data_IF_929142013860
#
_entry.id   IF_929142013860
#
_cell.length_a   1.000
_cell.length_b   1.000
_cell.length_c   1.000
_cell.angle_alpha   90.00
_cell.angle_beta   90.00
_cell.angle_gamma   90.00
#
_symmetry.space_group_name_H-M   'P 1'
#
loop_
_entity.id
_entity.type
_entity.pdbx_description
1 polymer ?
#
# COMPACT_ATOMS: atom_id res chain seq x y z
N UNK A 1 -8.01 -11.50 -13.69
CA UNK A 1 -7.22 -11.03 -14.44
C UNK A 1 -6.47 -10.15 -13.12
N UNK A 2 -7.44 -9.05 -12.78
CA UNK A 2 -7.17 -8.13 -12.04
C UNK A 2 -6.30 -8.79 -10.61
N UNK A 3 -7.52 -9.40 -10.67
CA UNK A 3 -6.66 -9.71 -9.03
C UNK A 3 -5.69 -10.60 -8.56
N UNK A 4 -5.23 -11.29 -9.86
CA UNK A 4 -3.93 -11.86 -9.64
C UNK A 4 -2.83 -10.78 -9.89
N UNK A 5 -2.91 -9.92 -10.92
CA UNK A 5 -2.01 -8.47 -10.75
C UNK A 5 -1.98 -7.64 -9.67
N UNK A 6 -2.62 -7.69 -8.93
CA UNK A 6 -3.36 -7.32 -7.48
C UNK A 6 -1.97 -7.99 -6.55
N UNK A 7 -2.70 -9.28 -6.74
CA UNK A 7 -1.67 -10.34 -5.62
C UNK A 7 -0.42 -10.45 -5.91
N UNK A 8 0.21 -9.75 -6.86
CA UNK A 8 1.34 -10.13 -7.45
C UNK A 8 2.01 -8.59 -7.11
N UNK A 9 1.45 -7.45 -7.20
CA UNK A 9 1.86 -6.19 -6.95
C UNK A 9 1.99 -6.10 -5.08
N UNK A 10 1.07 -7.05 -4.78
CA UNK A 10 1.44 -7.15 -3.08
C UNK A 10 3.02 -8.07 -2.63
N UNK A 11 2.61 -8.87 -3.11
CA UNK A 11 3.54 -10.11 -3.49
C UNK A 11 4.96 -9.35 -3.59
N UNK A 12 5.23 -8.65 -4.88
CA UNK A 12 5.95 -7.65 -5.01
C UNK A 12 7.04 -6.66 -3.62
N UNK A 13 5.76 -5.93 -3.35
CA UNK A 13 6.27 -4.84 -2.49
C UNK A 13 6.54 -5.40 -0.95
N UNK A 14 5.58 -7.07 -0.69
CA UNK A 14 6.12 -7.86 0.39
C UNK A 14 8.35 -7.78 0.50
N UNK A 15 7.99 -8.26 -0.88
CA UNK A 15 9.54 -8.90 -1.05
C UNK A 15 10.55 -8.15 -1.55
N UNK A 16 10.23 -6.68 -1.91
CA UNK A 16 11.17 -5.86 -2.77
C UNK A 16 10.86 -4.23 -2.42
N UNK A 17 9.78 -4.35 -1.23
CA UNK A 17 9.40 -2.82 -1.15
C UNK A 17 8.38 -1.91 -1.82
N UNK A 18 8.87 -0.55 -1.84
CA UNK A 18 8.20 -0.09 -2.71
C UNK A 18 9.10 0.51 -3.80
N UNK A 19 8.47 -0.61 -4.90
CA UNK A 19 9.51 -0.46 -6.38
C UNK A 19 8.31 -0.17 -7.52
N UNK A 20 9.21 0.59 -8.55
CA UNK A 20 8.50 0.43 -9.74
C UNK A 20 7.76 -0.86 -10.25
N UNK A 21 6.70 -0.65 -10.46
CA UNK A 21 6.07 -2.27 -11.51
C UNK A 21 5.95 -2.16 -12.76
N UNK A 22 6.40 -3.31 -13.56
CA UNK A 22 6.04 -3.48 -15.43
C UNK A 22 5.61 -4.88 -15.01
N UNK A 23 4.99 -5.35 -16.06
CA UNK A 23 4.81 -6.24 -16.61
C UNK A 23 5.63 -7.33 -16.67
N UNK A 24 6.95 -6.71 -17.21
CA UNK A 24 8.34 -7.77 -16.94
C UNK A 24 8.86 -8.21 -16.01
N UNK A 25 8.31 -7.43 -14.86
CA UNK A 25 9.04 -6.99 -13.42
C UNK A 25 8.04 -8.33 -12.54
N UNK A 26 6.68 -7.94 -12.85
CA UNK A 26 6.03 -9.57 -12.65
C UNK A 26 5.65 -10.74 -13.30
N UNK A 27 6.09 -10.84 -14.35
CA UNK A 27 6.49 -11.84 -14.92
C UNK A 27 7.69 -11.89 -14.34
N UNK A 28 9.46 -11.98 -14.26
CA UNK A 28 9.99 -12.09 -12.92
C UNK A 28 9.94 -12.83 -12.42
N UNK A 29 8.83 -12.29 -11.27
CA UNK A 29 8.27 -12.63 -9.72
C UNK A 29 7.87 -13.60 -9.80
N UNK A 30 6.82 -13.85 -11.08
CA UNK A 30 6.23 -15.33 -11.23
C UNK A 30 7.14 -16.43 -11.76
N UNK A 31 8.25 -16.04 -12.62
CA UNK A 31 9.16 -17.42 -13.57
C UNK A 31 10.43 -17.50 -11.64
N UNK A 32 10.80 -16.81 -11.39
CA UNK A 32 11.26 -16.82 -9.90
C UNK A 32 10.55 -17.90 -8.89
N UNK A 33 9.27 -17.64 -8.74
CA UNK A 33 8.47 -18.50 -7.58
C UNK A 33 7.39 -19.59 -8.21
N UNK A 34 7.78 -19.86 -9.80
CA UNK A 34 7.51 -21.37 -10.26
C UNK A 34 7.27 -22.88 -9.80
N UNK A 35 9.06 -22.83 -10.08
CA UNK A 35 8.99 -24.14 -8.86
C UNK A 35 8.96 -24.30 -7.37
N UNK A 36 9.11 -23.39 -6.94
CA UNK A 36 9.12 -23.13 -5.27
C UNK A 36 9.31 -22.12 -4.59
N UNK A 37 8.33 -21.91 -3.92
CA UNK A 37 7.55 -20.27 -3.20
C UNK A 37 8.45 -20.18 -1.67
N UNK A 38 8.95 -20.90 -1.18
CA UNK A 38 9.19 -20.73 0.37
C UNK A 38 8.60 -20.75 1.66
N UNK A 39 8.08 -18.79 1.18
CA UNK A 39 7.21 -18.32 1.99
C UNK A 39 6.10 -18.23 1.40
N UNK A 40 5.41 -18.87 0.60
CA UNK A 40 4.08 -18.85 -0.15
C UNK A 40 3.14 -18.81 1.32
N UNK A 41 2.60 -19.29 2.29
CA UNK A 41 1.72 -19.79 3.49
C UNK A 41 2.20 -18.36 4.23
N UNK A 42 2.96 -17.74 4.50
CA UNK A 42 3.61 -16.46 5.33
C UNK A 42 2.52 -15.44 4.47
N UNK A 43 3.08 -15.52 3.31
CA UNK A 43 2.55 -14.29 2.93
C UNK A 43 0.75 -14.22 2.07
N UNK A 44 -0.03 -15.56 1.89
CA UNK A 44 -1.00 -16.25 2.17
C UNK A 44 -1.59 -15.19 3.76
N UNK A 45 -1.01 -15.89 4.42
CA UNK A 45 -1.61 -15.52 5.86
C UNK A 45 -1.82 -14.13 6.18
N UNK A 46 -0.51 -13.02 5.88
CA UNK A 46 -0.52 -11.82 5.63
C UNK A 46 -1.43 -11.12 4.76
N UNK A 47 -1.95 -11.68 3.45
CA UNK A 47 -2.85 -10.69 2.57
C UNK A 47 -3.85 -11.54 3.10
N UNK A 48 -4.53 -12.37 3.74
CA UNK A 48 -6.28 -13.06 4.08
C UNK A 48 -5.73 -11.97 5.12
N UNK A 49 -5.00 -12.17 5.95
CA UNK A 49 -5.58 -11.20 7.63
C UNK A 49 -5.74 -9.51 6.79
N UNK A 50 -4.89 -9.06 5.96
CA UNK A 50 -5.11 -7.58 5.76
C UNK A 50 -7.12 -7.42 4.33
N UNK A 51 -7.05 -8.34 4.04
CA UNK A 51 -8.46 -8.27 2.97
C UNK A 51 -9.65 -8.74 4.71
N UNK A 52 -9.32 -9.43 5.38
CA UNK A 52 -10.05 -9.69 7.21
C UNK A 52 -10.48 -8.20 7.69
N UNK A 53 -9.01 -7.65 7.69
CA UNK A 53 -8.96 -6.71 7.99
C UNK A 53 -10.21 -5.24 7.80
N UNK A 54 -9.79 -5.17 6.50
CA UNK A 54 -10.34 -4.28 5.44
C UNK A 54 -12.15 -4.67 5.32
N UNK A 55 -12.14 -5.60 5.53
CA UNK A 55 -13.80 -6.55 5.72
C UNK A 55 -14.83 -5.88 6.09
N UNK A 56 -13.79 -5.94 7.79
CA UNK A 56 -14.55 -5.43 8.88
C UNK A 56 -14.49 -4.26 9.48
N UNK A 57 -13.42 -3.63 9.22
CA UNK A 57 -13.16 -2.35 10.03
C UNK A 57 -13.49 -1.01 8.95
N UNK A 58 -13.46 -1.28 7.30
CA UNK A 58 -13.41 -0.71 6.24
C UNK A 58 -14.50 -0.40 5.82
N UNK A 59 -15.69 -1.20 6.00
CA UNK A 59 -16.89 -1.13 4.98
C UNK A 59 -17.25 0.25 4.68
N UNK A 60 -16.88 0.87 5.01
CA UNK A 60 -17.49 2.93 4.60
C UNK A 60 -16.48 3.12 3.07
N UNK A 61 -15.25 2.10 2.92
CA UNK A 61 -14.54 2.29 2.04
C UNK A 61 -15.08 1.96 0.46
N UNK A 62 -15.81 0.58 0.72
CA UNK A 62 -16.81 0.46 -0.24
C UNK A 62 -17.27 1.16 -1.38
N UNK A 63 -16.91 1.31 -2.53
CA UNK A 63 -17.36 1.67 -3.97
C UNK A 63 -16.51 3.12 -4.04
N UNK A 64 -15.66 3.45 -3.17
CA UNK A 64 -14.40 4.77 -2.94
C UNK A 64 -13.82 4.55 -3.90
N UNK A 65 -12.89 5.70 -4.24
CA UNK A 65 -11.33 5.85 -4.75
C UNK A 65 -10.51 4.94 -4.36
N UNK A 66 -10.14 4.93 -3.14
CA UNK A 66 -9.39 4.06 -2.04
C UNK A 66 -9.44 2.07 -2.71
N UNK A 67 -10.95 1.99 -3.23
CA UNK A 67 -10.68 0.41 -3.61
C UNK A 67 -10.50 0.50 -5.24
N UNK A 68 -9.74 1.51 -5.70
CA UNK A 68 -9.10 1.46 -7.24
C UNK A 68 -8.17 0.19 -7.14
N UNK A 69 -7.70 -0.56 -7.85
CA UNK A 69 -6.66 -1.74 -7.34
C UNK A 69 -5.64 -0.93 -7.38
N UNK A 70 -4.66 -0.23 -7.66
CA UNK A 70 -3.65 0.52 -6.83
C UNK A 70 -3.86 1.31 -5.63
N UNK A 71 -4.58 1.78 -5.09
CA UNK A 71 -5.01 2.76 -3.92
C UNK A 71 -4.95 1.42 -2.39
N UNK A 72 -6.28 -0.11 -3.43
CA UNK A 72 -6.29 -1.02 -2.41
C UNK A 72 -5.08 -1.78 -2.35
N UNK A 73 -3.94 -1.75 -3.53
CA UNK A 73 -2.81 -2.28 -3.57
C UNK A 73 -2.11 -1.94 -2.26
N UNK A 74 -2.21 -0.66 -2.04
CA UNK A 74 -1.09 0.39 -1.30
C UNK A 74 -1.64 -0.07 0.29
N UNK A 75 -3.18 0.32 0.09
CA UNK A 75 -3.75 -0.38 1.94
C UNK A 75 -3.50 -1.63 2.09
N UNK A 76 -3.30 -2.43 1.07
CA UNK A 76 -3.02 -3.69 1.75
C UNK A 76 -1.22 -3.60 2.02
N UNK A 77 -0.72 -3.19 1.41
CA UNK A 77 0.81 -3.28 1.61
C UNK A 77 1.01 -2.25 3.04
N UNK A 78 -0.21 -1.28 3.31
CA UNK A 78 0.06 -0.83 4.54
C UNK A 78 -0.09 -1.00 5.88
N UNK A 79 -1.39 -1.78 5.96
CA UNK A 79 -1.92 -2.99 6.88
C UNK A 79 -0.68 -4.06 7.15
N UNK A 80 -0.23 -4.74 6.19
CA UNK A 80 0.85 -5.40 6.47
C UNK A 80 1.62 -5.04 6.93
N UNK A 81 2.58 -3.67 6.47
CA UNK A 81 3.77 -3.20 7.08
C UNK A 81 3.26 -2.64 8.44
N UNK A 82 2.40 -2.19 8.95
CA UNK A 82 2.15 -1.55 10.26
C UNK A 82 2.00 -2.89 11.13
N UNK A 83 1.39 -3.95 10.91
CA UNK A 83 1.04 -5.13 11.61
C UNK A 83 2.68 -6.14 11.63
N UNK A 84 2.80 -6.38 10.88
CA UNK A 84 4.27 -7.07 10.70
C UNK A 84 5.42 -6.37 10.48
N UNK A 85 5.43 -5.76 9.60
CA UNK A 85 6.69 -4.86 9.12
C UNK A 85 7.10 -5.39 7.76
N UNK A 86 7.90 -5.01 6.75
CA UNK A 86 8.46 -5.70 5.47
C UNK A 86 10.01 -4.92 5.95
N UNK A 87 10.74 -5.74 5.62
CA UNK A 87 12.38 -5.22 6.31
C UNK A 87 12.86 -4.10 4.72
N UNK A 88 12.20 -4.72 3.12
CA UNK A 88 12.50 -4.06 2.27
C UNK A 88 12.48 -2.39 2.60
N UNK A 89 11.34 -2.12 3.11
CA UNK A 89 10.83 -0.66 3.14
C UNK A 89 11.07 -0.40 4.58
N UNK A 90 12.01 -0.89 5.74
CA UNK A 90 12.41 -0.38 6.37
C UNK A 90 13.63 1.01 6.02
N UNK A 91 14.57 0.55 4.69
CA UNK A 91 15.01 1.17 4.29
C UNK A 91 15.05 2.77 3.38
N UNK A 92 13.27 2.54 2.81
CA UNK A 92 12.96 3.24 2.39
C UNK A 92 11.88 5.07 2.81
N UNK A 93 11.58 4.29 3.77
CA UNK A 93 11.00 5.26 4.90
C UNK A 93 11.30 5.21 6.09
N UNK A 94 10.95 6.32 6.63
CA UNK A 94 11.35 6.60 8.17
C UNK A 94 10.04 6.35 8.80
N UNK A 95 9.87 4.88 8.90
CA UNK A 95 8.57 4.63 9.69
C UNK A 95 8.50 2.98 10.21
N UNK A 96 8.20 2.96 11.56
CA UNK A 96 7.88 1.77 12.13
C UNK A 96 6.53 1.11 12.23
N UNK A 97 6.78 -0.36 12.12
CA UNK A 97 5.22 -1.60 12.42
C UNK A 97 5.34 -0.95 13.82
N UNK A 98 4.40 -0.86 14.08
CA UNK A 98 3.04 -0.65 15.50
C UNK A 98 2.33 -1.97 15.78
N UNK A 99 3.14 -3.09 15.21
CA UNK A 99 2.63 -4.17 15.48
C UNK A 99 1.02 -4.61 15.79
N UNK A 100 0.62 -3.45 15.06
CA UNK A 100 -1.32 -3.59 14.95
C UNK A 100 -1.28 -3.40 13.55
N UNK A 101 -2.64 -3.46 12.55
CA UNK A 101 -3.13 -2.67 11.76
C UNK A 101 -3.52 -1.49 11.72
N UNK A 102 -4.74 -0.87 12.49
CA UNK A 102 -4.54 0.46 12.89
C UNK A 102 -4.32 0.56 14.25
N UNK A 103 -4.05 1.74 14.78
CA UNK A 103 -3.97 2.20 16.10
C UNK A 103 -5.25 2.45 16.28
N UNK A 104 -5.91 3.22 15.89
CA UNK A 104 -7.60 3.26 15.52
C UNK A 104 -8.22 3.28 14.80
N UNK A 105 -9.00 1.71 14.57
CA UNK A 105 -9.98 1.51 13.44
C UNK A 105 -11.02 2.89 13.09
N UNK A 106 -11.62 3.17 13.97
CA UNK A 106 -12.65 4.24 13.38
C UNK A 106 -11.87 5.39 12.85
N UNK A 107 -10.71 5.80 13.77
CA UNK A 107 -10.41 6.97 12.96
C UNK A 107 -9.75 6.84 11.71
N UNK A 108 -9.12 5.50 11.78
CA UNK A 108 -8.27 5.31 10.52
C UNK A 108 -9.76 5.39 9.61
N UNK A 109 -10.64 4.46 9.34
CA UNK A 109 -11.68 4.89 8.58
C UNK A 109 -12.46 5.97 8.10
N UNK A 110 -12.24 7.14 9.08
CA UNK A 110 -12.50 8.62 8.76
C UNK A 110 -11.25 9.28 8.09
N UNK A 111 -10.30 8.99 8.05
CA UNK A 111 -8.79 9.48 7.08
C UNK A 111 -8.64 8.94 6.29
N UNK A 112 -9.15 7.39 5.78
CA UNK A 112 -9.11 6.95 4.72
C UNK A 112 -10.01 7.38 4.09
N UNK A 113 -11.42 7.15 4.21
CA UNK A 113 -12.44 8.01 3.41
C UNK A 113 -12.16 9.71 2.91
N UNK A 114 -11.68 10.46 4.01
CA UNK A 114 -11.02 11.82 3.40
C UNK A 114 -9.63 11.69 2.36
N UNK A 115 -9.01 10.63 2.51
CA UNK A 115 -8.05 10.55 1.01
C UNK A 115 -8.72 9.94 -0.18
N UNK A 116 -9.89 9.07 -0.13
CA UNK A 116 -10.61 8.54 -0.99
C UNK A 116 -11.54 9.94 -1.82
N UNK A 117 -12.32 10.87 -1.08
CA UNK A 117 -12.21 12.01 -1.44
C UNK A 117 -12.07 12.78 -2.36
N UNK A 118 -10.95 13.46 -1.79
CA UNK A 118 -10.13 13.99 -2.14
C UNK A 118 -9.15 13.60 -3.58
N UNK A 119 -8.98 12.54 -3.67
CA UNK A 119 -8.90 11.62 -4.48
C UNK A 119 -9.51 11.48 -5.96
N UNK A 120 -10.83 11.57 -5.33
CA UNK A 120 -12.14 11.50 -6.07
C UNK A 120 -12.68 12.99 -6.40
N UNK A 121 -11.99 13.68 -6.03
CA UNK A 121 -11.88 15.39 -6.36
C UNK A 121 -11.35 15.79 -6.76
N UNK A 122 -10.16 15.15 -7.17
CA UNK A 122 -8.87 15.40 -7.90
C UNK A 122 -8.22 16.73 -7.08
N UNK A 123 -8.00 17.34 -6.02
CA UNK A 123 -8.01 17.82 -5.46
C UNK A 123 -6.32 18.29 -5.30
N UNK A 124 -5.95 18.90 -6.06
CA UNK A 124 -4.65 19.18 -6.17
C UNK A 124 -4.01 20.78 -5.39
N UNK A 125 -4.63 20.80 -4.60
CA UNK A 125 -4.28 22.20 -3.73
C UNK A 125 -4.53 22.56 -2.60
N UNK A 126 -5.06 21.10 -2.10
CA UNK A 126 -6.16 20.96 -0.81
C UNK A 126 -4.59 20.00 0.24
N UNK A 127 -4.95 19.60 1.23
CA UNK A 127 -3.63 18.87 2.37
C UNK A 127 -3.82 17.54 1.95
N UNK A 128 -4.32 16.70 1.36
CA UNK A 128 -4.18 15.65 0.40
C UNK A 128 -3.77 16.02 -1.04
N UNK A 129 -2.89 16.45 -1.64
CA UNK A 129 -2.51 17.18 -2.72
C UNK A 129 -1.60 16.14 -2.78
N UNK A 130 -0.75 15.34 -1.86
CA UNK A 130 0.78 14.86 -2.62
C UNK A 130 -0.08 13.16 -2.51
N UNK A 131 -1.02 12.60 -2.00
CA UNK A 131 -1.80 11.44 -2.28
C UNK A 131 -2.27 11.54 -3.23
N UNK A 132 -3.01 12.60 -3.66
CA UNK A 132 -3.91 13.09 -5.60
C UNK A 132 -2.88 12.57 -6.45
N UNK A 133 -1.59 13.39 -6.09
CA UNK A 133 -0.82 13.24 -7.37
C UNK A 133 0.07 12.12 -6.93
N UNK A 134 0.17 11.08 -6.18
CA UNK A 134 0.58 9.53 -6.42
C UNK A 134 -0.48 8.74 -6.63
N UNK A 135 -1.77 9.08 -6.72
CA UNK A 135 -2.85 8.43 -7.38
C UNK A 135 -3.42 8.80 -8.67
N UNK A 136 -3.11 10.09 -8.79
CA UNK A 136 -2.86 11.05 -10.49
C UNK A 136 -1.91 10.50 -11.46
N UNK A 137 -2.01 9.76 -12.14
CA UNK A 137 -1.22 9.00 -13.54
C UNK A 137 -0.16 8.05 -12.43
N UNK A 138 0.83 7.11 -13.84
CA UNK A 138 1.92 7.02 -13.56
C UNK A 138 1.70 5.65 -11.93
N UNK A 139 0.27 5.33 -11.88
CA UNK A 139 0.52 4.83 -10.24
C UNK A 139 1.16 3.41 -9.77
N UNK A 140 1.90 3.17 -10.85
CA UNK A 140 3.07 1.75 -11.32
C UNK A 140 4.76 2.89 -10.12
N UNK A 141 4.80 4.10 -10.29
CA UNK A 141 6.01 4.22 -10.22
C UNK A 141 6.16 4.11 -8.66
N UNK A 142 7.58 3.94 -7.95
CA UNK A 142 7.64 4.02 -7.17
C UNK A 142 7.50 5.24 -6.41
N UNK A 143 7.98 6.51 -6.57
CA UNK A 143 7.78 7.77 -6.13
C UNK A 143 6.28 7.86 -5.69
N UNK A 144 5.17 7.52 -6.39
CA UNK A 144 3.94 7.87 -6.40
C UNK A 144 3.32 6.61 -5.13
N UNK A 145 3.99 5.59 -5.55
CA UNK A 145 3.67 4.78 -4.78
C UNK A 145 4.20 4.87 -3.11
N UNK A 146 5.32 5.33 -3.17
CA UNK A 146 5.77 6.20 -2.19
C UNK A 146 4.92 6.62 -1.32
N UNK A 147 4.48 7.97 -2.09
CA UNK A 147 3.72 8.90 -1.79
C UNK A 147 2.24 8.77 -1.14
N UNK A 148 1.66 7.35 -1.57
CA UNK A 148 0.25 6.43 -1.18
C UNK A 148 0.53 5.82 -0.12
N UNK A 149 1.83 5.51 -0.12
CA UNK A 149 2.22 4.58 1.07
C UNK A 149 2.22 5.37 1.77
N UNK A 150 2.93 6.25 2.23
CA UNK A 150 3.20 7.26 3.22
C UNK A 150 1.65 8.06 3.92
N UNK A 151 0.97 8.49 3.15
CA UNK A 151 -0.49 8.99 3.76
C UNK A 151 -1.45 7.77 4.17
N UNK A 152 -1.32 6.67 3.66
CA UNK A 152 -1.91 5.46 3.96
C UNK A 152 -1.73 4.89 4.94
N UNK A 153 -0.26 4.81 5.23
CA UNK A 153 0.30 4.70 6.63
C UNK A 153 -0.25 5.49 7.91
N UNK A 154 -0.07 6.81 7.71
CA UNK A 154 -0.39 8.03 8.18
C UNK A 154 -2.09 7.75 8.60
N UNK A 155 -2.63 7.49 7.64
CA UNK A 155 -4.20 7.58 8.09
C UNK A 155 -4.66 6.13 8.75
N UNK A 156 -3.63 5.07 8.80
CA UNK A 156 -3.60 3.99 10.32
C UNK A 156 -2.81 4.53 11.39
N UNK A 157 -2.62 5.74 11.42
CA UNK A 157 -2.21 6.33 12.78
C UNK A 157 -0.69 5.94 13.19
N UNK A 158 0.04 5.68 12.26
CA UNK A 158 1.96 5.72 11.98
C UNK A 158 2.17 6.75 12.39
N UNK A 159 2.96 6.84 13.10
CA UNK A 159 4.20 7.72 12.52
C UNK A 159 5.24 8.11 11.21
N UNK A 160 4.84 8.77 10.43
CA UNK A 160 5.43 8.49 9.19
C UNK A 160 6.38 9.53 8.94
N UNK A 161 7.87 9.55 9.01
CA UNK A 161 8.51 10.52 8.83
C UNK A 161 9.10 10.81 7.00
N UNK A 162 10.46 11.00 6.84
CA UNK A 162 10.85 11.64 5.38
C UNK A 162 10.39 9.92 4.78
N UNK A 163 10.89 10.03 2.86
CA UNK A 163 11.19 9.16 2.33
C UNK A 163 12.76 8.71 2.31
N UNK A 164 13.46 8.10 2.65
CA UNK A 164 14.80 7.56 3.07
C UNK A 164 16.08 7.50 1.58
N UNK A 165 15.18 7.06 0.28
CA UNK A 165 15.56 6.75 -0.82
C UNK A 165 15.35 7.51 -1.83
N UNK A 166 16.75 8.45 -2.44
CA UNK A 166 16.55 9.25 -3.38
C UNK A 166 15.49 9.12 -4.46
N UNK A 167 15.93 7.98 -4.39
CA UNK A 167 14.84 7.08 -5.97
C UNK A 167 12.64 7.63 -5.71
N UNK A 168 12.78 7.33 -4.56
CA UNK A 168 11.17 7.76 -3.67
C UNK A 168 11.19 8.52 -3.61
N UNK A 169 12.06 9.89 -3.81
CA UNK A 169 11.87 11.46 -3.66
C UNK A 169 11.39 11.58 -4.68
N UNK A 170 10.38 12.97 -4.25
CA UNK A 170 9.79 13.54 -5.99
C UNK A 170 10.64 14.18 -6.91
#
# INVERSE_FOLDING_TARGET
MADAELLAEVSLAIESGIVSTSPASLNKLYSYYDEYFPNKEEFRDKISAAFDYIANHFSNLRNTFLMKPYALQTLIVALIFNRYGIAAINHQIQAESAGVFSNDPARSAIELQALAEAHEAKELDGPYSEYVWGASGGTNRAPRRAVRFKYVLSALGSQVGELLDGNLAR
#
